data_IF_747092046311
#
_entry.id   IF_747092046311
#
_cell.length_a   1.000
_cell.length_b   1.000
_cell.length_c   1.000
_cell.angle_alpha   90.00
_cell.angle_beta   90.00
_cell.angle_gamma   90.00
#
_symmetry.space_group_name_H-M   'P 1'
#
loop_
_entity.id
_entity.type
_entity.pdbx_description
1 polymer ?
#
# COMPACT_ATOMS: atom_id res chain seq x y z
N UNK A 1 -14.50 -15.66 -12.11
CA UNK A 1 -15.65 -16.37 -13.26
C UNK A 1 -14.77 -16.26 -14.59
N UNK A 2 -15.18 -17.29 -15.28
CA UNK A 2 -14.98 -17.59 -16.53
C UNK A 2 -16.02 -17.42 -17.46
N UNK A 3 -16.36 -16.73 -18.59
CA UNK A 3 -16.95 -17.27 -19.72
C UNK A 3 -16.24 -18.08 -20.73
N UNK A 4 -16.98 -19.13 -21.13
CA UNK A 4 -17.08 -19.56 -22.05
C UNK A 4 -18.27 -20.20 -23.63
N UNK A 5 -17.49 -19.79 -24.50
CA UNK A 5 -17.99 -19.20 -25.77
C UNK A 5 -18.47 -20.71 -26.36
N UNK A 6 -17.98 -21.67 -25.90
CA UNK A 6 -18.04 -23.35 -26.87
C UNK A 6 -16.44 -23.19 -27.45
N UNK A 7 -15.86 -22.56 -27.56
CA UNK A 7 -14.57 -22.81 -28.17
C UNK A 7 -13.11 -21.49 -26.88
N UNK A 8 -13.44 -20.58 -26.82
CA UNK A 8 -12.60 -19.88 -26.47
C UNK A 8 -13.16 -19.12 -24.64
N UNK A 9 -12.08 -19.22 -24.16
CA UNK A 9 -12.54 -18.45 -22.87
C UNK A 9 -11.71 -17.46 -22.08
N UNK A 10 -12.63 -16.76 -21.62
CA UNK A 10 -12.35 -14.98 -20.87
C UNK A 10 -12.66 -15.03 -19.73
N UNK A 11 -11.75 -14.68 -19.38
CA UNK A 11 -11.90 -14.13 -17.55
C UNK A 11 -12.63 -12.97 -17.16
N UNK A 12 -13.65 -12.99 -16.82
CA UNK A 12 -14.39 -11.95 -15.83
C UNK A 12 -14.14 -11.53 -14.45
N UNK A 13 -13.76 -10.26 -14.68
CA UNK A 13 -13.32 -9.55 -13.37
C UNK A 13 -14.90 -10.01 -11.88
N UNK A 14 -14.23 -10.52 -11.38
CA UNK A 14 -15.03 -11.19 -10.10
C UNK A 14 -15.99 -9.80 -8.99
N UNK A 15 -15.22 -8.62 -9.06
CA UNK A 15 -15.60 -7.30 -8.66
C UNK A 15 -16.89 -7.30 -9.56
N UNK A 16 -17.22 -7.21 -10.52
CA UNK A 16 -18.26 -6.81 -11.57
C UNK A 16 -19.57 -7.76 -12.29
N UNK A 17 -18.64 -9.05 -11.92
CA UNK A 17 -19.99 -10.12 -12.03
C UNK A 17 -20.56 -9.82 -10.64
N UNK A 18 -22.42 -10.27 -11.17
CA UNK A 18 -23.25 -10.36 -10.36
C UNK A 18 -23.68 -11.77 -10.27
N UNK A 19 -24.27 -12.64 -9.18
CA UNK A 19 -24.29 -13.50 -8.79
C UNK A 19 -25.87 -13.33 -8.52
N UNK A 20 -26.85 -14.03 -9.13
CA UNK A 20 -28.22 -14.34 -9.00
C UNK A 20 -28.56 -15.06 -8.33
N UNK A 21 -29.13 -15.45 -7.36
CA UNK A 21 -29.45 -16.41 -6.84
C UNK A 21 -30.91 -17.43 -7.09
N UNK A 22 -30.94 -18.38 -6.68
CA UNK A 22 -31.79 -19.24 -7.06
C UNK A 22 -32.25 -19.72 -5.82
N UNK A 23 -33.81 -20.45 -5.62
CA UNK A 23 -33.56 -21.23 -4.28
C UNK A 23 -33.68 -22.88 -5.07
N UNK A 24 -34.03 -23.12 -5.63
CA UNK A 24 -33.77 -24.51 -6.26
C UNK A 24 -32.78 -24.79 -7.12
N UNK A 25 -31.51 -24.05 -7.71
CA UNK A 25 -30.58 -24.13 -8.36
C UNK A 25 -29.46 -23.69 -8.21
N UNK A 26 -29.67 -23.18 -6.79
CA UNK A 26 -28.18 -22.06 -5.62
C UNK A 26 -28.00 -20.63 -7.40
N UNK A 27 -28.16 -20.51 -8.53
CA UNK A 27 -27.63 -20.16 -9.14
C UNK A 27 -28.76 -19.81 -9.79
N UNK A 28 -29.37 -18.92 -10.61
CA UNK A 28 -30.14 -18.58 -11.79
C UNK A 28 -29.02 -18.57 -13.23
N UNK A 29 -28.37 -17.52 -13.23
CA UNK A 29 -27.58 -16.50 -13.85
C UNK A 29 -26.49 -15.42 -13.06
N UNK A 30 -26.15 -15.38 -14.20
CA UNK A 30 -24.85 -14.76 -14.02
C UNK A 30 -25.15 -13.33 -14.56
N UNK A 31 -24.48 -12.03 -13.95
CA UNK A 31 -24.68 -10.51 -14.96
C UNK A 31 -23.30 -9.71 -15.01
N UNK A 32 -22.82 -9.16 -15.60
CA UNK A 32 -21.80 -8.64 -16.10
C UNK A 32 -22.59 -6.97 -16.39
N UNK A 33 -22.34 -6.20 -16.18
CA UNK A 33 -22.91 -4.77 -16.95
C UNK A 33 -24.19 -5.32 -17.08
N UNK A 34 -24.40 -4.68 -18.29
CA UNK A 34 -26.05 -5.03 -19.23
C UNK A 34 -26.16 -6.74 -19.93
N UNK A 35 -24.75 -7.42 -19.58
CA UNK A 35 -24.55 -8.68 -20.53
C UNK A 35 -25.67 -9.81 -19.56
N UNK A 36 -25.99 -10.76 -19.55
CA UNK A 36 -26.68 -11.89 -18.86
C UNK A 36 -25.83 -12.80 -19.51
N UNK A 37 -25.39 -13.78 -18.32
CA UNK A 37 -25.70 -15.01 -19.05
C UNK A 37 -25.62 -16.45 -18.57
N UNK A 38 -26.10 -17.76 -19.23
CA UNK A 38 -26.65 -18.70 -18.31
C UNK A 38 -25.33 -19.08 -17.34
N UNK A 39 -25.96 -20.41 -16.34
CA UNK A 39 -25.49 -20.88 -15.70
C UNK A 39 -24.00 -21.73 -16.38
N UNK A 40 -24.49 -22.51 -17.46
CA UNK A 40 -23.51 -23.20 -18.37
C UNK A 40 -22.76 -22.26 -19.40
N UNK A 41 -22.33 -21.17 -19.47
CA UNK A 41 -21.49 -20.43 -19.81
C UNK A 41 -20.39 -19.63 -19.18
N UNK A 42 -20.75 -20.15 -17.34
CA UNK A 42 -19.51 -19.56 -16.59
C UNK A 42 -19.12 -20.75 -15.95
N UNK A 43 -17.94 -21.07 -15.96
CA UNK A 43 -17.28 -21.45 -15.11
C UNK A 43 -16.79 -20.62 -13.90
N UNK A 44 -17.22 -20.80 -12.67
CA UNK A 44 -17.41 -20.23 -11.19
C UNK A 44 -16.42 -21.28 -10.26
N UNK A 45 -15.05 -20.92 -10.71
CA UNK A 45 -13.96 -20.60 -9.80
C UNK A 45 -13.76 -20.33 -8.53
N UNK A 46 -14.00 -20.70 -7.12
CA UNK A 46 -14.53 -20.03 -6.26
C UNK A 46 -13.39 -20.92 -4.71
N UNK A 47 -13.23 -20.31 -3.99
CA UNK A 47 -12.62 -20.68 -2.33
C UNK A 47 -13.55 -20.99 -1.46
N UNK A 48 -13.75 -21.72 -0.75
CA UNK A 48 -14.63 -21.66 0.44
C UNK A 48 -15.28 -20.49 0.89
N UNK A 49 -15.81 -20.53 1.49
CA UNK A 49 -16.68 -18.99 2.24
C UNK A 49 -17.48 -19.15 3.57
N UNK A 50 -17.25 -18.79 4.37
CA UNK A 50 -18.52 -19.13 5.47
C UNK A 50 -19.31 -18.04 5.63
N UNK A 51 -18.87 -16.66 4.94
CA UNK A 51 -20.05 -15.73 4.73
C UNK A 51 -21.04 -16.14 3.49
N UNK A 52 -21.07 -16.52 2.56
CA UNK A 52 -21.41 -16.49 1.55
C UNK A 52 -21.38 -18.16 0.53
N UNK A 53 -22.32 -18.64 -0.24
CA UNK A 53 -22.56 -20.03 -0.61
C UNK A 53 -22.16 -19.65 -2.04
N UNK A 54 -22.29 -18.16 -2.66
CA UNK A 54 -22.14 -17.54 -4.29
C UNK A 54 -21.13 -17.28 -4.07
N UNK A 55 -20.31 -16.69 -3.44
CA UNK A 55 -19.10 -16.07 -3.22
C UNK A 55 -17.69 -16.31 -2.47
N UNK A 56 -17.19 -16.74 -3.24
CA UNK A 56 -15.70 -17.06 -2.36
C UNK A 56 -15.28 -15.95 -1.34
N UNK A 57 -14.32 -16.06 -0.96
CA UNK A 57 -13.23 -15.59 -0.15
C UNK A 57 -11.59 -15.30 -0.66
N UNK A 58 -11.22 -14.61 -1.54
CA UNK A 58 -9.99 -14.02 -1.53
C UNK A 58 -8.93 -14.56 -0.47
N UNK A 59 -8.02 -15.63 -1.17
CA UNK A 59 -7.03 -15.57 -0.29
C UNK A 59 -6.46 -15.10 0.50
N UNK A 60 -5.55 -13.63 -0.34
CA UNK A 60 -5.38 -12.52 0.52
C UNK A 60 -6.09 -12.20 1.34
N UNK A 61 -6.98 -12.07 1.59
CA UNK A 61 -8.58 -11.32 2.86
C UNK A 61 -7.37 -12.04 3.99
N UNK A 62 -6.73 -12.78 4.85
CA UNK A 62 -6.13 -12.54 5.80
C UNK A 62 -5.46 -11.73 6.01
N UNK A 63 -4.45 -12.03 4.97
CA UNK A 63 -2.81 -10.72 4.77
C UNK A 63 -3.41 -9.37 4.67
N UNK A 64 -4.73 -9.07 4.35
CA UNK A 64 -4.45 -7.65 4.14
C UNK A 64 -4.36 -6.54 5.15
N UNK A 65 -4.77 -6.83 6.35
CA UNK A 65 -3.77 -5.80 7.24
C UNK A 65 -2.49 -5.81 7.22
N UNK A 66 -1.72 -6.78 7.00
CA UNK A 66 -0.26 -6.87 6.46
C UNK A 66 0.18 -6.29 5.07
N UNK A 67 -1.14 -6.83 4.26
CA UNK A 67 -0.45 -5.60 2.68
C UNK A 67 -0.78 -3.80 3.40
N UNK A 68 -1.56 -3.81 3.81
CA UNK A 68 -1.73 -2.15 4.01
C UNK A 68 -0.56 -2.02 5.12
N UNK A 69 -0.06 -2.70 6.16
CA UNK A 69 1.16 -2.49 6.91
C UNK A 69 2.74 -1.87 6.15
N UNK A 70 2.41 -3.39 4.81
CA UNK A 70 3.83 -2.74 4.20
C UNK A 70 4.05 -1.70 2.97
N UNK A 71 2.24 -1.33 2.45
CA UNK A 71 2.33 -0.37 1.77
C UNK A 71 2.50 1.16 2.58
N UNK A 72 2.15 1.42 4.34
CA UNK A 72 2.34 2.37 5.15
C UNK A 72 4.07 2.43 5.02
N UNK A 73 4.54 1.67 5.41
CA UNK A 73 6.16 1.64 5.63
C UNK A 73 6.65 1.98 4.13
N UNK A 74 6.47 1.40 3.32
CA UNK A 74 7.28 1.64 1.80
C UNK A 74 7.22 3.27 1.74
N UNK A 75 5.67 3.88 1.58
CA UNK A 75 5.33 5.15 1.99
C UNK A 75 5.94 6.06 2.77
N UNK A 76 6.50 5.76 3.90
CA UNK A 76 6.90 6.03 4.94
C UNK A 76 8.45 6.36 4.47
N UNK A 77 9.30 5.41 4.29
CA UNK A 77 10.32 5.39 3.68
C UNK A 77 10.36 6.45 2.12
N UNK A 78 9.64 6.05 1.22
CA UNK A 78 9.67 7.15 0.04
C UNK A 78 9.50 8.73 0.25
N UNK A 79 8.98 8.84 1.78
CA UNK A 79 8.57 10.83 1.91
C UNK A 79 9.87 11.01 2.48
N UNK A 80 10.44 10.10 3.72
CA UNK A 80 11.65 10.59 4.24
C UNK A 80 12.75 10.36 3.27
N UNK A 81 12.90 9.49 1.81
CA UNK A 81 13.66 10.00 1.16
C UNK A 81 13.69 10.90 0.51
N UNK A 82 12.64 11.20 0.01
CA UNK A 82 11.71 12.76 -1.05
C UNK A 82 12.14 13.70 -0.10
N UNK A 83 11.99 13.60 1.39
CA UNK A 83 12.20 15.07 2.17
C UNK A 83 13.74 15.08 2.59
N UNK A 84 14.82 14.32 2.15
CA UNK A 84 15.86 14.69 2.60
C UNK A 84 16.77 13.93 3.79
N UNK A 85 15.80 12.64 3.76
CA UNK A 85 16.43 11.99 5.09
C UNK A 85 16.02 12.55 6.31
N UNK A 86 15.97 13.94 6.50
CA UNK A 86 15.84 15.00 7.88
C UNK A 86 14.52 14.79 8.39
N UNK A 87 13.99 13.91 9.59
CA UNK A 87 13.43 13.54 10.44
C UNK A 87 13.36 15.63 11.22
N UNK A 88 11.95 15.89 11.09
CA UNK A 88 11.43 16.89 11.50
C UNK A 88 12.30 17.57 12.12
N UNK A 89 12.35 18.55 11.83
CA UNK A 89 13.63 20.04 12.10
C UNK A 89 12.70 20.97 12.94
N UNK A 90 13.28 21.56 14.28
CA UNK A 90 12.35 22.43 14.34
C UNK A 90 13.43 23.77 14.45
N UNK A 91 12.82 25.16 14.32
CA UNK A 91 13.14 25.92 14.20
C UNK A 91 12.74 27.03 15.38
N UNK A 92 13.67 26.89 16.24
CA UNK A 92 13.62 27.73 17.23
C UNK A 92 13.83 29.20 17.07
N UNK A 93 12.81 30.51 17.78
CA UNK A 93 13.42 31.53 17.84
C UNK A 93 12.86 32.05 19.07
N UNK A 94 14.07 33.20 19.73
CA UNK A 94 13.95 33.50 21.01
C UNK A 94 12.53 34.86 21.10
N UNK A 95 12.52 34.85 19.52
CA UNK A 95 11.31 36.28 19.46
C UNK A 95 9.93 35.79 18.86
N UNK A 96 8.74 36.39 19.11
CA UNK A 96 7.76 35.77 18.37
C UNK A 96 7.77 35.95 17.24
N UNK A 97 7.64 35.27 16.34
CA UNK A 97 7.66 35.72 14.67
C UNK A 97 6.18 35.80 14.07
N UNK A 98 6.25 36.57 13.17
CA UNK A 98 5.06 37.00 12.95
C UNK A 98 4.28 35.51 11.70
N UNK A 99 3.18 35.12 11.28
CA UNK A 99 2.92 34.14 10.78
C UNK A 99 3.91 34.60 9.20
N UNK A 100 3.54 35.90 8.46
CA UNK A 100 3.85 36.00 7.02
C UNK A 100 5.50 35.79 7.25
N UNK A 101 6.29 35.96 8.34
CA UNK A 101 7.94 35.50 8.67
C UNK A 101 8.31 34.04 8.24
N UNK A 102 6.97 33.47 9.21
CA UNK A 102 7.16 31.86 9.59
C UNK A 102 6.98 31.43 7.82
N UNK A 103 5.62 32.09 7.36
CA UNK A 103 5.67 31.35 5.62
C UNK A 103 6.90 31.66 4.72
N UNK A 104 7.26 32.58 4.90
CA UNK A 104 8.73 33.02 4.13
C UNK A 104 9.60 32.04 4.48
N UNK A 105 10.10 31.73 5.73
CA UNK A 105 10.83 30.52 6.32
C UNK A 105 10.89 28.92 5.56
N UNK A 106 9.33 29.16 5.62
CA UNK A 106 9.14 27.53 5.54
C UNK A 106 9.06 27.54 3.61
N UNK A 107 8.81 28.73 3.18
CA UNK A 107 9.05 28.40 1.85
C UNK A 107 10.70 28.33 1.43
N UNK A 108 11.46 29.21 1.95
CA UNK A 108 12.78 29.31 1.24
C UNK A 108 13.65 27.80 2.35
N UNK A 109 13.06 27.02 3.07
CA UNK A 109 13.49 26.42 3.41
C UNK A 109 13.23 25.34 2.44
N UNK A 110 12.09 24.68 2.51
CA UNK A 110 11.89 23.83 1.29
C UNK A 110 11.87 24.31 0.02
N UNK A 111 12.57 25.44 -1.11
CA UNK A 111 13.26 25.84 -1.93
C UNK A 111 14.36 25.20 -1.74
N UNK A 112 15.53 25.07 -0.73
CA UNK A 112 16.85 25.18 -0.60
C UNK A 112 17.18 23.54 -0.24
N UNK A 113 16.59 22.96 0.53
CA UNK A 113 16.19 21.16 0.73
C UNK A 113 15.52 20.26 -0.16
N UNK A 114 15.14 20.93 -1.38
CA UNK A 114 14.53 20.13 -1.97
C UNK A 114 15.21 18.94 -2.66
N UNK A 115 14.83 17.57 -2.49
CA UNK A 115 15.38 16.72 -2.78
C UNK A 115 16.71 16.24 -4.38
N UNK A 116 15.40 16.86 -5.34
CA UNK A 116 15.46 16.77 -6.58
C UNK A 116 16.74 18.48 -6.94
N UNK A 117 16.80 19.10 -6.55
CA UNK A 117 17.67 20.40 -6.34
C UNK A 117 19.07 19.53 -5.86
N UNK A 118 19.49 18.90 -5.42
CA UNK A 118 21.06 18.32 -4.85
C UNK A 118 21.52 19.04 -4.05
N UNK A 119 21.05 19.71 -3.77
CA UNK A 119 21.48 21.29 -3.20
C UNK A 119 21.42 20.87 -1.38
N UNK A 120 22.56 20.62 -0.97
CA UNK A 120 22.94 20.98 0.66
C UNK A 120 23.62 22.23 0.51
N UNK A 121 22.60 23.30 0.25
CA UNK A 121 23.31 25.01 0.81
C UNK A 121 23.45 24.76 2.07
N UNK A 122 24.66 25.48 2.79
CA UNK A 122 24.71 25.66 4.48
C UNK A 122 23.32 27.38 4.05
N UNK A 123 23.00 26.92 5.56
CA UNK A 123 21.76 27.83 6.17
C UNK A 123 22.18 28.93 7.15
N UNK A 124 22.07 29.78 6.76
CA UNK A 124 22.42 30.71 7.48
C UNK A 124 21.69 31.08 8.50
N UNK A 125 21.74 30.67 9.55
CA UNK A 125 20.60 31.17 10.64
C UNK A 125 21.09 32.92 11.36
N UNK A 126 19.72 33.79 11.32
CA UNK A 126 20.01 34.95 12.03
C UNK A 126 19.26 35.58 12.80
N UNK A 127 19.32 36.30 13.59
CA UNK A 127 18.67 36.39 14.82
C UNK A 127 18.40 35.52 16.17
N UNK A 128 19.15 35.43 16.26
CA UNK A 128 19.45 34.21 17.25
C UNK A 128 18.34 32.61 17.26
N UNK A 129 17.75 32.30 15.68
CA UNK A 129 17.19 31.25 15.09
C UNK A 129 18.09 30.08 15.58
N UNK A 130 17.87 29.11 16.19
CA UNK A 130 18.73 27.48 16.26
C UNK A 130 17.82 26.46 15.99
N UNK A 131 18.59 25.71 15.50
CA UNK A 131 17.72 24.38 15.03
C UNK A 131 17.83 23.20 16.14
N UNK A 132 16.80 22.37 16.31
CA UNK A 132 16.74 21.49 17.11
C UNK A 132 16.29 20.51 16.61
N UNK A 133 16.50 19.25 16.62
CA UNK A 133 15.73 18.06 16.35
C UNK A 133 15.12 17.80 17.37
N UNK A 134 13.50 17.40 16.29
CA UNK A 134 12.87 16.50 17.15
C UNK A 134 12.88 15.31 17.58
N UNK A 135 13.14 14.57 16.55
CA UNK A 135 13.62 13.04 17.34
C UNK A 135 15.17 12.79 16.42
N UNK A 136 16.02 12.09 17.61
CA UNK A 136 16.47 11.29 16.73
C UNK A 136 16.06 9.64 16.50
N UNK A 137 15.38 9.77 15.14
CA UNK A 137 14.82 8.46 14.54
C UNK A 137 16.09 7.82 14.31
N UNK A 138 16.47 6.99 15.01
CA UNK A 138 17.67 6.22 14.32
C UNK A 138 16.74 4.97 13.45
N UNK A 139 17.19 5.10 12.63
CA UNK A 139 16.31 3.95 11.25
C UNK A 139 16.78 2.64 11.42
N UNK A 140 17.96 1.82 12.45
CA UNK A 140 18.39 1.35 12.66
C UNK A 140 17.54 0.17 14.01
N UNK A 141 17.09 1.40 14.97
CA UNK A 141 15.83 0.62 15.87
C UNK A 141 14.99 0.41 15.31
N UNK A 142 14.34 1.05 13.92
CA UNK A 142 12.98 0.48 13.19
C UNK A 142 13.05 -0.65 12.78
N UNK A 143 14.30 -1.36 12.48
CA UNK A 143 14.22 -2.80 11.63
C UNK A 143 13.16 -2.99 10.58
N UNK A 144 13.54 -2.07 9.64
CA UNK A 144 12.66 -1.64 8.71
C UNK A 144 12.34 -3.28 7.73
N UNK A 145 13.82 -3.89 8.04
CA UNK A 145 14.30 -4.98 6.62
C UNK A 145 13.21 -5.97 7.13
N UNK A 146 13.85 -6.53 8.69
CA UNK A 146 13.44 -7.75 9.22
C UNK A 146 11.98 -7.64 9.65
N UNK A 147 11.18 -6.98 9.53
CA UNK A 147 9.65 -6.06 9.20
C UNK A 147 8.68 -6.51 8.35
N UNK A 148 9.94 -6.34 7.14
CA UNK A 148 9.53 -6.44 5.34
C UNK A 148 9.51 -7.77 5.15
N UNK A 149 10.57 -8.55 5.88
CA UNK A 149 10.42 -9.79 5.10
C UNK A 149 9.89 -10.97 6.32
N UNK A 150 9.31 -10.11 7.78
CA UNK A 150 8.54 -11.17 8.27
C UNK A 150 7.29 -10.78 7.83
N UNK A 151 6.65 -9.72 7.31
CA UNK A 151 5.27 -9.64 6.56
C UNK A 151 5.32 -10.61 5.43
N UNK A 152 5.98 -10.18 4.27
CA UNK A 152 6.09 -11.00 3.34
C UNK A 152 6.04 -12.76 3.26
N UNK A 153 6.53 -12.89 4.77
CA UNK A 153 5.97 -14.71 4.83
C UNK A 153 4.94 -15.03 5.15
N UNK A 154 4.02 -13.92 5.95
CA UNK A 154 2.68 -13.84 6.17
C UNK A 154 1.81 -13.59 4.90
N UNK A 155 2.12 -13.44 3.79
CA UNK A 155 1.41 -12.87 2.62
C UNK A 155 1.85 -14.75 2.07
N UNK A 156 2.53 -14.67 1.85
CA UNK A 156 3.56 -15.91 1.53
C UNK A 156 2.37 -17.00 2.12
N UNK A 157 2.02 -17.14 3.48
CA UNK A 157 1.23 -18.87 4.02
C UNK A 157 -0.03 -18.28 3.48
N UNK A 158 -0.57 -17.23 3.36
CA UNK A 158 -2.02 -17.06 2.87
C UNK A 158 -2.12 -16.66 1.44
N UNK A 159 -0.99 -17.06 0.55
CA UNK A 159 -1.27 -17.93 -0.38
C UNK A 159 -0.70 -19.06 -0.70
N UNK A 160 -0.58 -19.70 0.38
CA UNK A 160 -0.10 -21.29 0.40
C UNK A 160 1.14 -21.59 0.01
N UNK A 161 2.10 -20.34 -0.96
CA UNK A 161 3.20 -20.66 -1.29
C UNK A 161 4.41 -20.79 -0.72
N UNK A 162 5.43 -21.68 -0.39
CA UNK A 162 6.51 -22.18 0.33
C UNK A 162 7.51 -20.94 0.78
N UNK A 163 8.06 -20.06 1.59
CA UNK A 163 9.03 -19.03 1.43
C UNK A 163 10.10 -19.62 1.08
N UNK A 164 10.58 -20.64 0.83
CA UNK A 164 11.61 -21.30 0.24
C UNK A 164 11.38 -21.06 -1.27
N UNK A 165 10.65 -20.96 -2.05
CA UNK A 165 10.55 -20.75 -3.49
C UNK A 165 10.60 -19.45 -3.86
N UNK A 166 10.82 -18.30 -3.11
CA UNK A 166 11.00 -17.32 -3.03
C UNK A 166 12.18 -16.85 -2.86
N UNK A 167 13.11 -17.57 -1.69
CA UNK A 167 14.66 -17.65 -1.22
C UNK A 167 15.33 -17.97 -2.63
N UNK A 168 15.26 -18.02 -4.33
CA UNK A 168 15.94 -18.64 -5.25
C UNK A 168 17.57 -17.99 -5.43
N UNK A 169 18.09 -17.69 -4.60
CA UNK A 169 19.03 -16.88 -4.77
C UNK A 169 20.39 -16.76 -3.77
N UNK A 170 20.35 -17.80 -2.44
CA UNK A 170 21.34 -17.64 -1.72
C UNK A 170 21.91 -19.39 -1.43
N UNK A 171 22.53 -19.83 -2.91
CA UNK A 171 22.99 -21.24 -2.74
C UNK A 171 24.86 -20.70 -3.40
#
# INVERSE_FOLDING_TARGET
FIYFDGVHMYHLPAAKVKVHADEKTYVEKYTLLDTTFSVDEIIHIKENSFYSIYRGVPRLKPAHRTMKLMASMRQFQDNFFKNGAVPGLVLKSPNTLSEKIKERMMVSWQSRYRPDTGGRRPLILDGGLEIDKIANVNFKELDFQSAIEENEKIILKALGIPPILMDSGNN
#
